data_IF_514962656396
#
_entry.id   IF_514962656396
#
_cell.length_a   1.000
_cell.length_b   1.000
_cell.length_c   1.000
_cell.angle_alpha   90.00
_cell.angle_beta   90.00
_cell.angle_gamma   90.00
#
_symmetry.space_group_name_H-M   'P 1'
#
loop_
_entity.id
_entity.type
_entity.pdbx_description
1 polymer ?
#
# COMPACT_ATOMS: atom_id res chain seq x y z
N UNK A 1 23.09 -0.23 18.77
CA UNK A 1 23.96 -0.70 17.37
C UNK A 1 22.23 -0.60 16.38
N UNK A 2 22.56 0.01 14.93
CA UNK A 2 21.42 -0.62 14.22
C UNK A 2 21.67 -1.93 13.86
N UNK A 3 20.48 -2.64 13.74
CA UNK A 3 20.25 -4.02 13.19
C UNK A 3 20.59 -4.12 11.64
N UNK A 4 21.25 -4.06 11.26
CA UNK A 4 21.37 -4.70 9.79
C UNK A 4 20.67 -4.97 9.01
N UNK A 5 20.08 -6.11 9.62
CA UNK A 5 19.30 -7.09 8.84
C UNK A 5 18.03 -6.72 9.19
N UNK A 6 17.74 -6.66 10.03
CA UNK A 6 15.99 -5.79 10.56
C UNK A 6 16.31 -4.48 9.23
N UNK A 7 17.05 -3.15 9.17
CA UNK A 7 16.87 -2.38 8.71
C UNK A 7 16.98 -3.22 7.20
N UNK A 8 17.66 -3.85 6.67
CA UNK A 8 17.44 -4.38 5.48
C UNK A 8 15.83 -5.14 5.21
N UNK A 9 15.36 -6.00 5.92
CA UNK A 9 14.09 -6.43 6.22
C UNK A 9 13.00 -5.58 5.87
N UNK A 10 13.67 -4.63 7.09
CA UNK A 10 12.64 -2.90 6.90
C UNK A 10 12.41 -2.47 5.58
N UNK A 11 13.76 -2.28 4.25
CA UNK A 11 13.60 -1.87 3.73
C UNK A 11 12.38 -2.52 2.09
N UNK A 12 13.14 -3.99 2.51
CA UNK A 12 12.12 -5.11 1.53
C UNK A 12 10.59 -4.73 1.54
N UNK A 13 10.17 -4.52 3.15
CA UNK A 13 8.58 -4.63 4.02
C UNK A 13 8.42 -3.04 2.81
N UNK A 14 9.31 -2.33 3.32
CA UNK A 14 8.29 -0.95 2.17
C UNK A 14 8.64 -1.04 1.09
N UNK A 15 8.96 -1.89 0.28
CA UNK A 15 8.85 -2.00 -0.78
C UNK A 15 7.84 -3.03 -1.08
N UNK A 16 8.08 -3.70 -0.63
CA UNK A 16 7.05 -5.00 -0.88
C UNK A 16 5.53 -4.18 -0.69
N UNK A 17 5.24 -3.79 0.34
CA UNK A 17 4.47 -2.93 0.60
C UNK A 17 3.70 -1.50 -0.67
N UNK A 18 4.86 -1.21 -1.40
CA UNK A 18 4.75 -0.39 -2.13
C UNK A 18 4.24 -1.10 -3.72
N UNK A 19 4.73 -2.39 -4.09
CA UNK A 19 4.35 -3.17 -4.63
C UNK A 19 3.17 -4.06 -4.86
N UNK A 20 2.77 -3.91 -3.42
CA UNK A 20 1.51 -4.54 -3.40
C UNK A 20 0.41 -3.79 -3.59
N UNK A 21 0.30 -2.46 -3.50
CA UNK A 21 -0.70 -1.49 -3.44
C UNK A 21 -0.40 -0.48 -4.83
N UNK A 22 0.49 -1.15 -5.56
CA UNK A 22 0.11 -0.78 -6.84
C UNK A 22 0.05 -1.84 -7.65
N UNK A 23 0.44 -2.96 -7.68
CA UNK A 23 -0.75 -4.01 -8.19
C UNK A 23 -2.11 -4.13 -7.55
N UNK A 24 -2.48 -4.05 -6.37
CA UNK A 24 -3.89 -4.05 -6.02
C UNK A 24 -4.78 -3.00 -6.83
N UNK A 25 -4.19 -1.61 -6.67
CA UNK A 25 -4.64 -0.88 -7.50
C UNK A 25 -4.48 -0.96 -9.39
N UNK A 26 -3.71 -1.29 -10.12
CA UNK A 26 -3.71 -1.36 -11.53
C UNK A 26 -4.50 -2.76 -11.87
N UNK A 27 -4.28 -3.71 -11.17
CA UNK A 27 -4.56 -5.11 -11.91
C UNK A 27 -5.97 -5.10 -10.93
N UNK A 28 -6.15 -4.44 -9.87
CA UNK A 28 -7.65 -4.71 -9.20
C UNK A 28 -8.86 -4.09 -9.70
N UNK A 29 -8.45 -2.73 -10.91
CA UNK A 29 -9.40 -2.57 -11.83
C UNK A 29 -10.24 -3.57 -12.97
N UNK A 30 -9.17 -4.34 -12.53
CA UNK A 30 -9.60 -5.92 -13.60
C UNK A 30 -11.02 -6.50 -12.95
N UNK A 31 -10.99 -6.14 -11.71
CA UNK A 31 -12.17 -7.52 -10.93
C UNK A 31 -13.26 -7.17 -12.32
N UNK A 32 -13.66 -8.15 -11.90
CA UNK A 32 -15.16 -8.34 -12.77
C UNK A 32 -16.43 -7.83 -11.72
N UNK A 33 -16.09 -7.51 -10.43
CA UNK A 33 -17.14 -7.31 -9.32
C UNK A 33 -16.77 -6.06 -8.84
N UNK A 34 -18.00 -5.41 -8.70
CA UNK A 34 -17.76 -3.88 -7.78
C UNK A 34 -16.87 -4.21 -6.82
N UNK A 35 -15.88 -3.24 -6.98
CA UNK A 35 -15.00 -2.95 -5.79
C UNK A 35 -16.05 -2.76 -4.46
N UNK A 36 -15.88 -3.10 -3.03
CA UNK A 36 -16.48 -2.02 -1.81
C UNK A 36 -15.36 -1.92 -1.03
N UNK A 37 -16.05 -0.84 -0.55
CA UNK A 37 -15.52 0.50 1.12
C UNK A 37 -15.23 -0.72 1.86
N UNK A 38 -13.50 -0.38 2.00
CA UNK A 38 -13.00 -1.69 3.32
C UNK A 38 -13.69 -1.56 4.39
N UNK A 39 -14.29 -0.11 5.05
CA UNK A 39 -14.44 -0.01 6.04
C UNK A 39 -16.47 -0.42 6.84
N UNK A 40 -17.12 -0.27 5.38
CA UNK A 40 -18.80 -0.86 5.69
C UNK A 40 -18.94 -2.39 4.43
N UNK A 41 -18.08 -2.25 3.81
CA UNK A 41 -18.17 -3.61 2.89
C UNK A 41 -18.96 -3.46 1.91
N UNK A 42 -19.68 -2.04 1.87
CA UNK A 42 -20.73 -1.48 0.51
C UNK A 42 -20.17 -1.65 -0.98
N UNK A 43 -20.60 -1.74 -1.58
CA UNK A 43 -20.36 -1.34 -3.19
C UNK A 43 -20.37 -0.18 -3.43
N UNK A 44 -19.01 0.22 -4.01
CA UNK A 44 -18.63 1.75 -4.61
C UNK A 44 -18.35 1.27 -6.07
N UNK A 45 -18.48 2.98 -6.40
CA UNK A 45 -17.67 2.51 -7.81
C UNK A 45 -16.28 2.54 -8.09
N UNK A 46 -15.97 1.67 -9.09
CA UNK A 46 -14.15 1.56 -9.03
C UNK A 46 -13.45 2.72 -9.25
N UNK A 47 -12.15 2.93 -8.47
CA UNK A 47 -11.49 4.18 -8.61
C UNK A 47 -11.88 4.66 -7.22
N UNK A 48 -12.59 4.53 -6.44
CA UNK A 48 -13.11 5.05 -4.99
C UNK A 48 -11.37 4.76 -4.14
N UNK A 49 -11.20 5.50 -3.66
CA UNK A 49 -10.01 5.37 -2.39
C UNK A 49 -10.50 4.82 -0.98
N UNK A 50 -10.11 3.57 -0.90
CA UNK A 50 -9.89 2.92 0.35
C UNK A 50 -10.95 1.77 0.03
N UNK A 51 -11.44 1.48 -1.45
CA UNK A 51 -12.37 0.49 -2.27
C UNK A 51 -11.28 -0.96 -2.93
N UNK A 52 -11.55 -1.80 -1.64
CA UNK A 52 -11.05 -3.61 -2.34
C UNK A 52 -11.67 -4.18 -3.13
N UNK A 53 -10.96 -5.25 -4.24
CA UNK A 53 -11.62 -6.31 -4.44
C UNK A 53 -10.95 -7.78 -3.81
N UNK A 54 -11.19 -9.31 -4.24
CA UNK A 54 -10.57 -10.15 -3.96
C UNK A 54 -9.72 -10.13 -5.05
N UNK A 55 -9.78 -9.82 -6.37
CA UNK A 55 -8.82 -9.64 -7.01
C UNK A 55 -7.56 -8.87 -7.17
N UNK A 56 -7.50 -7.79 -6.53
CA UNK A 56 -6.73 -6.89 -5.92
C UNK A 56 -6.04 -7.16 -4.54
N UNK A 57 -6.78 -8.26 -3.96
CA UNK A 57 -6.15 -8.88 -2.60
C UNK A 57 -5.06 -9.62 -3.43
N UNK A 58 -5.76 -10.29 -3.85
CA UNK A 58 -4.48 -11.36 -4.45
C UNK A 58 -3.32 -10.79 -5.23
N UNK A 59 -3.65 -9.84 -6.11
CA UNK A 59 -2.55 -8.72 -7.17
C UNK A 59 -1.63 -8.52 -6.16
N UNK A 60 -2.35 -8.09 -4.79
CA UNK A 60 -1.53 -7.53 -3.53
C UNK A 60 -0.31 -8.49 -3.19
N UNK A 61 -0.91 -9.88 -2.93
CA UNK A 61 0.21 -10.46 -2.73
C UNK A 61 0.94 -11.16 -3.54
N UNK A 62 0.36 -11.12 -4.84
CA UNK A 62 1.78 -11.23 -5.54
C UNK A 62 2.67 -10.82 -6.12
N UNK A 63 2.17 -9.20 -5.62
CA UNK A 63 3.23 -8.28 -5.91
C UNK A 63 4.21 -8.17 -4.80
N UNK A 64 3.90 -8.26 -3.68
CA UNK A 64 4.83 -8.57 -2.63
C UNK A 64 5.89 -10.11 -2.64
N UNK A 65 4.96 -11.04 -3.10
CA UNK A 65 5.68 -12.13 -3.21
C UNK A 65 6.93 -12.18 -3.84
N UNK A 66 6.55 -11.25 -5.29
CA UNK A 66 7.74 -11.23 -6.50
C UNK A 66 8.96 -10.13 -5.41
N UNK A 67 8.58 -9.35 -4.77
CA UNK A 67 9.67 -8.30 -4.08
C UNK A 67 10.26 -9.41 -2.98
N UNK A 68 9.66 -10.49 -2.15
CA UNK A 68 10.01 -11.54 -1.38
C UNK A 68 11.36 -12.31 -2.21
N UNK A 69 10.83 -12.88 -3.48
CA UNK A 69 11.67 -13.36 -3.92
C UNK A 69 12.67 -13.00 -4.74
N UNK A 70 12.75 -12.03 -5.17
CA UNK A 70 14.29 -11.10 -4.84
C UNK A 70 15.08 -10.49 -3.91
N UNK A 71 14.49 -10.45 -2.81
CA UNK A 71 14.97 -10.40 -1.43
C UNK A 71 15.82 -11.25 -1.33
N UNK A 72 15.13 -12.60 -1.24
CA UNK A 72 15.80 -14.01 -1.26
C UNK A 72 17.23 -14.05 -2.38
N UNK A 73 16.93 -13.70 -3.34
CA UNK A 73 17.28 -13.98 -4.62
C UNK A 73 19.21 -13.28 -4.58
N UNK A 74 18.67 -12.22 -3.49
CA UNK A 74 19.78 -11.06 -2.99
C UNK A 74 20.13 -11.31 -1.95
N UNK A 75 19.86 -11.75 -1.18
CA UNK A 75 20.32 -12.48 -0.05
C UNK A 75 21.17 -13.66 -0.42
N UNK A 76 21.01 -14.83 -1.14
CA UNK A 76 21.73 -15.75 -1.91
C UNK A 76 22.79 -15.31 -2.72
N UNK A 77 22.85 -14.60 -3.38
CA UNK A 77 23.77 -13.46 -4.22
C UNK A 77 24.91 -13.15 -3.18
N UNK A 78 24.31 -12.73 -2.20
CA UNK A 78 25.51 -11.59 -1.55
C UNK A 78 25.88 -12.67 -0.58
N UNK A 79 25.08 -13.97 -0.44
CA UNK A 79 25.80 -14.57 0.65
C UNK A 79 25.57 -14.36 2.35
N UNK A 80 24.65 -13.22 2.18
CA UNK A 80 23.85 -13.17 3.29
C UNK A 80 23.12 -13.84 4.43
N UNK A 81 23.76 -14.49 5.35
CA UNK A 81 22.88 -15.05 6.26
C UNK A 81 21.54 -15.24 6.68
N UNK A 82 20.63 -14.08 6.19
CA UNK A 82 19.20 -13.74 6.76
C UNK A 82 17.92 -14.82 6.46
N UNK A 83 17.28 -14.76 7.71
CA UNK A 83 16.79 -15.36 8.14
C UNK A 83 15.58 -15.57 6.69
N UNK A 84 15.51 -17.06 6.13
CA UNK A 84 14.47 -17.46 5.49
C UNK A 84 12.90 -17.02 5.78
N UNK A 85 13.06 -17.19 7.07
CA UNK A 85 11.21 -17.23 7.39
C UNK A 85 10.67 -15.72 7.37
N UNK A 86 12.14 -14.83 7.83
CA UNK A 86 11.16 -13.43 7.40
C UNK A 86 11.42 -13.38 6.64
N UNK A 87 11.71 -13.53 5.26
CA UNK A 87 11.78 -13.23 3.91
C UNK A 87 10.13 -13.54 3.59
N UNK A 88 10.05 -15.03 3.78
CA UNK A 88 8.70 -15.46 3.78
C UNK A 88 7.55 -15.05 4.06
N UNK A 89 7.80 -13.89 5.45
CA UNK A 89 6.75 -12.80 5.23
C UNK A 89 6.21 -11.74 4.98
N UNK A 90 7.36 -11.39 4.13
CA UNK A 90 6.97 -10.18 3.21
C UNK A 90 6.26 -9.96 2.52
N UNK A 91 5.20 -11.21 1.74
CA UNK A 91 4.11 -10.81 1.11
C UNK A 91 2.82 -10.55 2.22
N UNK A 92 3.31 -11.03 3.17
CA UNK A 92 1.54 -10.39 4.67
C UNK A 92 2.20 -9.14 5.14
N UNK A 93 3.42 -8.74 5.34
CA UNK A 93 3.86 -7.11 5.21
C UNK A 93 3.78 -6.61 4.47
N UNK A 94 3.40 -6.92 3.06
CA UNK A 94 3.10 -6.30 1.94
C UNK A 94 2.14 -5.98 2.19
N UNK A 95 1.14 -6.53 1.29
CA UNK A 95 -0.60 -6.87 2.31
C UNK A 95 -0.90 -5.74 3.23
N UNK A 96 -0.56 -6.11 4.30
CA UNK A 96 -0.71 -5.13 5.38
C UNK A 96 -0.31 -3.79 5.30
N UNK A 97 0.51 -3.41 4.38
CA UNK A 97 0.49 -2.28 3.99
C UNK A 97 -0.50 -1.55 3.09
N UNK A 98 -0.70 -2.48 1.84
CA UNK A 98 -1.76 -1.99 1.13
C UNK A 98 -3.38 -1.81 1.74
N UNK A 99 -3.10 -2.26 2.81
CA UNK A 99 -4.69 -2.90 3.58
C UNK A 99 -4.78 -1.49 4.17
N UNK A 100 -3.44 -1.02 4.71
CA UNK A 100 -3.39 0.19 6.00
C UNK A 100 -3.65 1.35 4.88
N UNK A 101 -3.09 1.53 3.80
CA UNK A 101 -3.62 2.35 2.33
C UNK A 101 -5.11 2.47 2.14
N UNK A 102 -5.95 1.38 2.00
CA UNK A 102 -7.04 1.35 1.68
C UNK A 102 -7.79 1.91 3.08
N UNK A 103 -7.15 1.86 3.85
CA UNK A 103 -7.96 1.76 5.05
C UNK A 103 -8.16 3.29 5.41
N UNK A 104 -6.82 4.22 5.55
CA UNK A 104 -6.64 5.72 5.50
C UNK A 104 -7.44 6.39 4.16
N UNK A 105 -7.36 5.47 2.64
CA UNK A 105 -7.97 5.97 2.24
C UNK A 105 -9.62 6.58 2.04
N UNK A 106 -9.94 4.80 3.10
CA UNK A 106 -11.59 5.08 3.24
C UNK A 106 -12.02 5.95 4.56
N UNK A 107 -11.38 6.80 5.11
CA UNK A 107 -11.33 6.82 6.21
C UNK A 107 -11.16 8.66 6.78
N UNK A 108 -9.90 9.28 6.14
CA UNK A 108 -9.11 10.21 6.91
C UNK A 108 -8.46 11.20 5.63
N UNK A 109 -8.33 10.43 4.66
CA UNK A 109 -7.33 10.64 3.18
C UNK A 109 -8.26 11.99 2.47
N UNK A 110 -7.50 13.03 2.11
CA UNK A 110 -8.20 14.23 1.55
C UNK A 110 -8.84 13.44 0.39
N UNK A 111 -10.20 14.08 -0.07
CA UNK A 111 -11.32 14.05 -1.06
C UNK A 111 -11.44 15.55 -1.69
N UNK A 112 -11.07 15.94 -2.75
CA UNK A 112 -11.84 17.22 -3.27
C UNK A 112 -12.58 17.15 -4.02
N UNK A 113 -13.25 18.27 -4.10
CA UNK A 113 -14.39 18.18 -5.15
C UNK A 113 -14.08 19.49 -6.23
N UNK A 114 -14.17 19.53 -7.50
CA UNK A 114 -14.03 20.19 -8.87
C UNK A 114 -14.87 21.27 -8.87
N UNK A 115 -14.67 22.31 -8.52
CA UNK A 115 -16.17 23.70 -8.75
C UNK A 115 -16.48 23.75 -10.03
N UNK A 116 -15.80 22.77 -11.01
CA UNK A 116 -15.64 23.05 -12.76
C UNK A 116 -16.91 21.84 -12.68
N UNK A 117 -16.21 21.17 -12.98
CA UNK A 117 -16.93 19.56 -13.61
C UNK A 117 -17.30 18.62 -12.15
N UNK A 118 -17.28 19.43 -11.02
CA UNK A 118 -18.07 18.15 -9.97
C UNK A 118 -17.68 16.98 -9.49
N UNK A 119 -16.56 16.71 -10.61
CA UNK A 119 -16.08 15.58 -9.95
C UNK A 119 -15.25 15.51 -8.52
N UNK A 120 -15.21 14.38 -8.02
CA UNK A 120 -14.03 14.21 -7.02
C UNK A 120 -13.19 13.84 -7.28
N UNK A 121 -11.70 14.09 -6.65
CA UNK A 121 -10.41 13.64 -7.41
C UNK A 121 -9.63 14.03 -5.96
N UNK A 122 -8.60 13.68 -5.81
CA UNK A 122 -7.29 13.50 -4.85
C UNK A 122 -6.21 14.61 -5.13
N UNK A 123 -6.98 15.59 -6.23
CA UNK A 123 -5.93 16.83 -6.57
C UNK A 123 -6.10 17.88 -6.41
N UNK A 124 -4.92 18.07 -6.01
CA UNK A 124 -5.44 19.91 -5.21
C UNK A 124 -4.04 20.84 -5.66
N UNK A 125 -3.93 21.64 -5.68
CA UNK A 125 -5.36 23.03 -5.84
C UNK A 125 -5.90 23.04 -7.03
N UNK A 126 -5.82 21.88 -8.39
CA UNK A 126 -6.46 22.33 -9.36
C UNK A 126 -7.10 20.83 -10.24
N UNK A 127 -8.28 20.20 -10.65
CA UNK A 127 -8.36 19.42 -11.19
C UNK A 127 -7.62 19.44 -12.28
N UNK A 128 -7.98 17.79 -12.87
CA UNK A 128 -7.28 17.47 -14.60
C UNK A 128 -8.22 18.58 -15.38
N UNK A 129 -9.03 18.80 -14.96
CA UNK A 129 -10.13 20.14 -16.25
C UNK A 129 -9.83 21.79 -16.25
N UNK A 130 -8.92 21.99 -15.35
CA UNK A 130 -8.14 23.19 -14.97
C UNK A 130 -9.16 23.93 -14.13
N UNK A 131 -10.16 23.57 -12.97
CA UNK A 131 -10.92 23.84 -11.94
C UNK A 131 -10.23 23.61 -11.05
N UNK A 132 -10.26 25.01 -9.54
CA UNK A 132 -10.21 24.70 -8.48
C UNK A 132 -10.89 23.37 -8.16
N UNK A 133 -10.03 22.85 -7.07
CA UNK A 133 -10.60 21.74 -5.83
C UNK A 133 -10.93 22.68 -4.62
N UNK A 134 -12.32 22.01 -4.05
CA UNK A 134 -12.34 22.34 -2.26
C UNK A 134 -12.24 21.18 -1.78
N UNK A 135 -11.74 21.12 -0.64
CA UNK A 135 -11.67 19.90 0.31
C UNK A 135 -13.01 19.58 0.90
N UNK A 136 -13.89 17.88 0.40
CA UNK A 136 -15.01 17.95 0.63
C UNK A 136 -14.87 17.04 1.90
N UNK A 137 -13.42 16.58 2.28
CA UNK A 137 -13.53 15.36 3.36
C UNK A 137 -12.13 14.94 3.31
N UNK A 138 -12.20 14.51 4.74
CA UNK A 138 -10.33 14.02 5.16
C UNK A 138 -9.69 15.23 5.63
N UNK A 139 -8.43 14.99 5.91
CA UNK A 139 -7.43 15.81 6.04
C UNK A 139 -6.98 16.68 5.52
N UNK A 140 -6.52 17.71 5.14
CA UNK A 140 -6.07 18.41 3.96
C UNK A 140 -4.70 17.97 3.48
N UNK A 141 -3.58 17.82 4.74
CA UNK A 141 -2.53 17.29 4.85
C UNK A 141 -2.64 15.97 4.61
N UNK A 142 -3.38 15.01 4.71
CA UNK A 142 -3.31 13.76 4.44
C UNK A 142 -3.86 13.16 3.03
N UNK A 143 -2.95 13.91 1.82
CA UNK A 143 -3.01 13.17 0.61
C UNK A 143 -2.84 11.74 0.37
N UNK A 144 -2.81 10.85 -0.82
CA UNK A 144 -2.40 10.09 -1.69
C UNK A 144 -1.16 9.83 -0.95
N UNK A 145 0.15 10.68 -0.93
CA UNK A 145 1.83 10.79 -0.55
C UNK A 145 1.99 10.17 1.00
N UNK A 146 1.50 10.80 1.78
CA UNK A 146 1.09 10.82 3.03
C UNK A 146 0.56 9.24 3.16
N UNK A 147 -0.46 9.01 2.53
CA UNK A 147 -0.78 7.60 3.02
C UNK A 147 -0.06 6.48 2.49
N UNK A 148 0.72 7.13 1.53
CA UNK A 148 1.38 5.72 0.87
C UNK A 148 2.68 5.65 1.68
N UNK A 149 2.84 6.98 2.60
CA UNK A 149 4.18 6.63 3.70
C UNK A 149 3.91 5.95 4.09
N UNK A 150 2.76 6.21 4.98
CA UNK A 150 1.92 5.55 6.03
C UNK A 150 1.86 3.61 5.65
N UNK A 151 1.36 3.30 4.63
CA UNK A 151 1.38 2.27 4.27
C UNK A 151 2.80 1.90 4.10
N UNK A 152 3.62 2.36 3.59
CA UNK A 152 5.37 1.82 3.03
C UNK A 152 5.80 1.34 4.45
N UNK A 153 6.20 2.48 5.49
CA UNK A 153 6.39 2.56 6.98
C UNK A 153 5.74 0.85 8.04
N UNK A 154 4.45 0.74 7.29
CA UNK A 154 3.65 -0.58 7.95
C UNK A 154 4.06 -1.66 8.00
N UNK A 155 4.72 -1.45 6.28
CA UNK A 155 5.53 -2.98 5.58
C UNK A 155 7.04 -3.34 6.40
N UNK A 156 7.54 -1.89 6.11
CA UNK A 156 8.88 -1.59 6.97
C UNK A 156 9.18 -2.53 8.23
N UNK A 157 8.27 -1.70 9.33
CA UNK A 157 8.28 -1.88 10.67
C UNK A 157 7.40 -3.60 11.26
N UNK A 158 6.51 -4.11 10.31
CA UNK A 158 6.36 -5.67 10.74
C UNK A 158 7.46 -6.31 10.01
N UNK A 159 8.28 -5.85 8.88
CA UNK A 159 9.43 -7.09 8.17
C UNK A 159 10.57 -6.80 9.38
N UNK A 160 10.89 -5.84 9.86
CA UNK A 160 11.63 -5.35 10.93
C UNK A 160 11.33 -6.26 11.67
N UNK A 161 10.24 -6.11 11.98
CA UNK A 161 9.77 -7.05 13.47
C UNK A 161 9.92 -8.49 13.07
N UNK A 162 9.37 -8.81 12.06
CA UNK A 162 10.16 -9.90 11.94
C UNK A 162 11.55 -10.43 11.28
N UNK A 163 12.27 -9.54 11.17
CA UNK A 163 13.49 -9.85 11.59
C UNK A 163 14.19 -10.16 12.81
N UNK A 164 13.59 -9.38 13.71
CA UNK A 164 13.81 -9.21 14.89
C UNK A 164 13.61 -10.79 15.87
N UNK A 165 12.11 -11.20 15.40
CA UNK A 165 12.00 -12.09 15.86
C UNK A 165 12.14 -13.69 15.61
N UNK A 166 12.97 -13.31 14.19
CA UNK A 166 13.35 -14.83 13.76
C UNK A 166 15.48 -14.59 13.88
N UNK A 167 15.58 -13.74 14.94
CA UNK A 167 17.15 -13.37 14.86
C UNK A 167 17.43 -14.22 16.38
N UNK A 168 16.20 -14.29 17.00
CA UNK A 168 16.12 -14.74 18.57
C UNK A 168 16.02 -16.11 17.88
#
# INVERSE_FOLDING_TARGET
ALNLDAAWLAMAGALAAANADTWSTELGVLARTLPRRITNWKPVPTGTSGAITGWGVLSAICGAAVIALLAGAASWLTGSARSPAAIALLPMCGLAGALVDSWLGATVQASYQCGRCEKITERYPQCKCGGATNLQSGWHWLGNDAVNFAATITGAALAAGAALLFAA
#
